data_IF_501218754850
#
_entry.id   IF_501218754850
#
_cell.length_a   1.000
_cell.length_b   1.000
_cell.length_c   1.000
_cell.angle_alpha   90.00
_cell.angle_beta   90.00
_cell.angle_gamma   90.00
#
_symmetry.space_group_name_H-M   'P 1'
#
loop_
_entity.id
_entity.type
_entity.pdbx_description
1 polymer ?
#
# COMPACT_ATOMS: atom_id res chain seq x y z
N UNK A 1 23.09 -78.97 15.42
CA UNK A 1 21.86 -77.83 14.93
C UNK A 1 21.91 -77.25 16.26
N UNK A 2 21.61 -75.83 16.04
CA UNK A 2 21.91 -74.74 16.91
C UNK A 2 20.93 -73.62 16.41
N UNK A 3 19.66 -73.30 16.52
CA UNK A 3 19.30 -71.50 16.12
C UNK A 3 19.47 -70.64 17.00
N UNK A 4 20.61 -69.83 16.38
CA UNK A 4 21.28 -68.91 17.10
C UNK A 4 19.43 -67.73 17.43
N UNK A 5 19.12 -67.38 17.88
CA UNK A 5 18.39 -66.13 18.33
C UNK A 5 18.76 -64.90 17.83
N UNK A 6 17.07 -64.45 17.47
CA UNK A 6 17.64 -63.02 16.82
C UNK A 6 17.72 -62.11 18.04
N UNK A 7 18.65 -61.26 17.55
CA UNK A 7 19.03 -60.11 18.19
C UNK A 7 17.91 -59.25 17.94
N UNK A 8 17.62 -58.45 19.16
CA UNK A 8 16.48 -57.96 19.40
C UNK A 8 17.19 -56.11 18.21
N UNK A 9 16.29 -55.81 17.15
CA UNK A 9 16.52 -54.71 16.44
C UNK A 9 16.45 -53.70 16.79
N UNK A 10 17.23 -52.99 16.70
CA UNK A 10 16.90 -51.28 17.26
C UNK A 10 15.92 -50.52 16.93
N UNK A 11 15.59 -49.96 17.93
CA UNK A 11 14.41 -49.19 18.26
C UNK A 11 14.45 -48.11 16.92
N UNK A 12 13.55 -48.38 16.24
CA UNK A 12 13.23 -47.45 14.61
C UNK A 12 12.71 -46.29 14.63
N UNK A 13 14.11 -45.46 14.03
CA UNK A 13 13.43 -44.08 13.96
C UNK A 13 12.64 -43.42 13.74
N UNK A 14 12.36 -42.58 14.79
CA UNK A 14 10.77 -41.79 15.04
C UNK A 14 10.61 -41.39 13.34
N UNK A 15 9.57 -41.14 13.27
CA UNK A 15 9.39 -41.17 11.47
C UNK A 15 9.00 -39.47 11.96
N UNK A 16 10.35 -38.79 11.31
CA UNK A 16 10.36 -37.30 11.58
C UNK A 16 9.04 -36.80 10.54
N UNK A 17 8.14 -35.76 11.20
CA UNK A 17 6.83 -34.74 10.62
C UNK A 17 7.54 -33.71 10.10
N UNK A 18 6.81 -33.53 8.57
CA UNK A 18 7.42 -31.97 8.04
C UNK A 18 6.00 -31.23 8.78
N UNK A 19 6.80 -29.80 9.34
CA UNK A 19 6.04 -28.58 10.15
C UNK A 19 5.26 -28.28 8.86
N UNK A 20 3.63 -28.24 8.81
CA UNK A 20 2.86 -27.85 8.15
C UNK A 20 2.87 -26.64 7.02
N UNK A 21 3.59 -25.02 7.65
CA UNK A 21 3.70 -24.24 6.93
C UNK A 21 5.20 -23.62 7.15
N UNK A 22 6.16 -24.61 7.74
CA UNK A 22 7.56 -24.30 7.46
C UNK A 22 8.39 -25.25 7.30
N UNK A 23 7.58 -26.28 6.06
CA UNK A 23 8.68 -27.19 5.26
C UNK A 23 8.52 -26.62 4.37
N UNK A 24 9.33 -25.72 3.49
CA UNK A 24 9.31 -24.96 2.23
C UNK A 24 10.11 -26.02 1.18
N UNK A 25 9.17 -26.35 0.29
CA UNK A 25 10.27 -27.24 -0.54
C UNK A 25 11.07 -26.31 -1.51
N UNK A 26 12.09 -27.24 -2.25
CA UNK A 26 13.09 -26.44 -3.16
C UNK A 26 12.89 -25.45 -4.21
N UNK A 27 11.38 -25.18 -4.61
CA UNK A 27 10.79 -24.73 -6.00
C UNK A 27 10.29 -23.47 -4.91
N UNK A 28 10.93 -22.91 -4.07
CA UNK A 28 11.03 -21.61 -3.87
C UNK A 28 11.33 -20.49 -4.32
N UNK A 29 12.43 -21.05 -5.41
CA UNK A 29 12.77 -18.96 -5.56
C UNK A 29 12.08 -19.02 -7.20
N UNK A 30 11.85 -18.03 -7.90
CA UNK A 30 11.59 -17.80 -9.44
C UNK A 30 12.27 -16.64 -9.75
N UNK A 31 12.79 -16.35 -10.92
CA UNK A 31 13.14 -15.25 -12.05
C UNK A 31 11.98 -14.48 -12.15
N UNK A 32 11.40 -13.00 -11.45
CA UNK A 32 11.04 -12.31 -12.20
C UNK A 32 11.19 -11.21 -13.43
N UNK A 33 10.65 -10.69 -14.40
CA UNK A 33 11.25 -9.81 -15.24
C UNK A 33 10.36 -8.72 -14.78
N UNK A 34 10.85 -7.29 -14.72
CA UNK A 34 10.51 -5.99 -14.61
C UNK A 34 10.83 -5.32 -15.91
N UNK A 35 10.02 -4.74 -17.20
CA UNK A 35 11.07 -4.29 -17.90
C UNK A 35 12.33 -4.87 -18.31
N UNK A 36 13.16 -4.42 -18.04
CA UNK A 36 15.10 -5.21 -18.59
C UNK A 36 15.77 -5.75 -17.41
N UNK A 37 15.28 -5.54 -15.88
CA UNK A 37 15.61 -5.88 -14.74
C UNK A 37 15.32 -6.90 -14.29
N UNK A 38 15.91 -8.38 -14.06
CA UNK A 38 15.44 -9.45 -13.00
C UNK A 38 15.33 -9.47 -11.74
N UNK A 39 14.80 -10.14 -10.96
CA UNK A 39 14.58 -9.92 -9.69
C UNK A 39 14.43 -11.80 -9.68
N UNK A 40 15.60 -12.39 -8.95
CA UNK A 40 15.30 -13.63 -8.55
C UNK A 40 14.89 -13.85 -6.75
N UNK A 41 14.00 -14.26 -6.38
CA UNK A 41 13.22 -13.87 -5.14
C UNK A 41 12.65 -15.40 -4.41
N UNK A 42 12.55 -15.54 -3.62
CA UNK A 42 11.49 -16.41 -2.64
C UNK A 42 10.02 -15.91 -3.34
N UNK A 43 9.44 -17.06 -3.62
CA UNK A 43 7.95 -16.78 -3.51
C UNK A 43 6.74 -16.45 -2.85
N UNK A 44 7.23 -17.46 -1.45
CA UNK A 44 6.48 -17.89 -0.33
C UNK A 44 6.12 -16.37 0.29
N UNK A 45 6.76 -14.93 0.22
CA UNK A 45 6.00 -14.12 0.63
C UNK A 45 4.77 -13.09 -0.60
N UNK A 46 5.01 -13.94 -2.08
CA UNK A 46 4.45 -13.35 -2.77
C UNK A 46 3.41 -13.79 -2.31
N UNK A 47 3.34 -15.03 -3.01
CA UNK A 47 2.25 -16.25 -2.66
C UNK A 47 0.96 -16.26 -1.40
N UNK A 48 2.01 -15.70 -0.10
CA UNK A 48 1.10 -15.26 1.27
C UNK A 48 -0.18 -14.02 0.73
N UNK A 49 0.68 -13.34 0.39
CA UNK A 49 -0.07 -11.71 0.37
C UNK A 49 -0.98 -11.89 -0.77
N UNK A 50 -0.25 -12.34 -1.93
CA UNK A 50 -1.35 -12.17 -3.26
C UNK A 50 -1.79 -13.64 -3.65
N UNK A 51 -3.24 -13.43 -4.12
CA UNK A 51 -3.72 -14.46 -4.64
C UNK A 51 -3.54 -14.80 -5.84
N UNK A 52 -3.66 -13.53 -6.54
CA UNK A 52 -3.07 -13.21 -8.46
C UNK A 52 -1.86 -14.16 -8.51
N UNK A 53 -0.45 -13.89 -7.51
CA UNK A 53 0.69 -14.43 -7.63
C UNK A 53 0.25 -15.79 -7.72
N UNK A 54 0.00 -16.00 -6.44
CA UNK A 54 -0.66 -17.90 -6.27
C UNK A 54 -0.84 -18.44 -7.13
N UNK A 55 -2.10 -18.20 -7.73
CA UNK A 55 -2.51 -18.82 -8.95
C UNK A 55 -1.49 -18.82 -10.02
N UNK A 56 -1.15 -17.68 -10.66
CA UNK A 56 -0.19 -17.59 -11.52
C UNK A 56 1.25 -18.93 -11.12
N UNK A 57 1.71 -18.88 -9.76
CA UNK A 57 2.71 -19.54 -9.40
C UNK A 57 2.28 -21.39 -9.79
N UNK A 58 0.77 -21.57 -9.29
CA UNK A 58 0.64 -22.60 -8.94
C UNK A 58 0.40 -23.18 -10.65
N UNK A 59 0.32 -22.39 -11.62
CA UNK A 59 0.08 -23.17 -13.02
C UNK A 59 1.37 -23.47 -13.51
N UNK A 60 2.58 -23.41 -13.10
CA UNK A 60 3.98 -23.18 -13.37
C UNK A 60 5.25 -24.40 -12.66
N UNK A 61 4.71 -25.64 -12.78
CA UNK A 61 5.01 -26.77 -11.88
C UNK A 61 6.24 -27.53 -12.64
N UNK A 62 6.89 -27.03 -13.80
CA UNK A 62 8.15 -28.01 -14.51
C UNK A 62 9.49 -27.19 -14.13
N UNK A 63 10.50 -28.00 -13.75
CA UNK A 63 11.75 -27.30 -13.68
C UNK A 63 12.76 -26.59 -14.65
N UNK A 64 12.01 -26.97 -15.93
CA UNK A 64 12.33 -26.04 -17.11
C UNK A 64 10.87 -24.87 -17.30
N UNK A 65 9.74 -24.37 -16.49
CA UNK A 65 9.09 -23.37 -16.55
C UNK A 65 9.25 -22.19 -16.60
N UNK A 66 7.95 -21.02 -16.89
CA UNK A 66 8.16 -19.67 -16.51
C UNK A 66 8.84 -19.48 -15.23
N UNK A 67 9.73 -18.76 -15.20
CA UNK A 67 10.46 -18.41 -13.67
C UNK A 67 11.36 -19.29 -13.51
N UNK A 68 11.74 -20.22 -14.15
CA UNK A 68 12.96 -21.34 -13.28
C UNK A 68 14.10 -20.43 -14.13
N UNK A 69 15.09 -19.65 -14.55
CA UNK A 69 15.95 -19.08 -15.27
C UNK A 69 15.92 -17.68 -15.71
N UNK A 70 16.94 -16.93 -16.14
CA UNK A 70 17.04 -15.96 -16.07
C UNK A 70 16.80 -15.19 -17.85
N UNK A 71 16.75 -17.06 -19.14
CA UNK A 71 16.13 -16.87 -20.21
C UNK A 71 14.62 -17.23 -20.20
N UNK A 72 13.92 -16.99 -18.94
CA UNK A 72 12.76 -17.90 -19.13
C UNK A 72 11.89 -16.94 -17.66
N UNK A 73 12.25 -15.91 -17.67
CA UNK A 73 11.60 -15.12 -16.02
C UNK A 73 9.94 -15.10 -16.51
N UNK A 74 9.68 -14.75 -15.40
CA UNK A 74 7.78 -14.31 -15.40
C UNK A 74 7.86 -12.99 -15.72
N UNK A 75 7.62 -12.52 -16.52
CA UNK A 75 7.67 -11.13 -16.76
C UNK A 75 6.13 -10.27 -16.66
N UNK A 76 6.60 -9.74 -15.16
CA UNK A 76 5.34 -8.40 -14.87
C UNK A 76 4.99 -7.65 -15.99
N UNK A 77 3.52 -7.21 -16.11
CA UNK A 77 3.29 -6.31 -16.95
C UNK A 77 3.53 -4.79 -16.72
N UNK A 78 3.29 -4.01 -18.07
CA UNK A 78 3.67 -2.42 -17.70
C UNK A 78 3.45 -1.84 -16.51
N UNK A 79 2.00 -2.21 -15.43
CA UNK A 79 1.80 -1.43 -14.80
C UNK A 79 2.60 -1.13 -13.12
N UNK A 80 3.82 -2.51 -13.35
CA UNK A 80 4.48 -2.70 -12.67
C UNK A 80 6.29 -2.39 -13.11
N UNK A 81 6.29 -1.17 -12.48
CA UNK A 81 7.57 -0.39 -12.19
C UNK A 81 8.60 -1.05 -11.08
N UNK A 82 9.85 -1.30 -11.56
CA UNK A 82 11.28 -1.55 -10.99
C UNK A 82 11.04 -1.25 -9.65
N UNK A 83 10.77 0.44 -9.43
CA UNK A 83 11.21 0.86 -8.34
C UNK A 83 10.47 0.62 -7.08
N UNK A 84 8.81 0.12 -7.86
CA UNK A 84 7.80 -0.39 -7.18
C UNK A 84 7.81 -1.75 -6.35
N UNK A 85 8.10 -2.74 -7.74
CA UNK A 85 8.54 -4.01 -7.22
C UNK A 85 9.73 -4.29 -6.27
N UNK A 86 10.74 -3.40 -6.12
CA UNK A 86 11.92 -3.45 -5.79
C UNK A 86 11.75 -3.35 -4.05
N UNK A 87 10.75 -2.67 -3.84
CA UNK A 87 10.17 -1.58 -2.71
C UNK A 87 9.33 -2.51 -2.38
N UNK A 88 8.25 -3.47 -2.75
CA UNK A 88 7.54 -4.50 -2.44
C UNK A 88 8.54 -5.61 -2.01
N UNK A 89 9.34 -5.56 -2.59
CA UNK A 89 10.22 -6.60 -2.08
C UNK A 89 11.37 -6.28 -0.52
N UNK A 90 11.68 -5.17 -0.55
CA UNK A 90 12.07 -4.61 0.49
C UNK A 90 11.62 -4.79 1.82
N UNK A 91 9.89 -4.57 1.57
CA UNK A 91 9.10 -4.75 2.96
C UNK A 91 9.06 -5.83 3.39
N UNK A 92 9.52 -7.02 2.86
CA UNK A 92 9.48 -8.28 2.89
C UNK A 92 10.92 -9.06 3.41
N UNK A 93 11.88 -8.62 3.09
CA UNK A 93 12.62 -8.92 3.29
C UNK A 93 13.79 -7.79 4.51
N UNK A 94 13.48 -6.42 4.70
CA UNK A 94 14.29 -5.72 5.50
C UNK A 94 13.94 -6.19 6.75
N UNK A 95 12.85 -6.80 7.18
CA UNK A 95 12.38 -7.02 8.62
C UNK A 95 13.02 -8.20 9.06
N UNK A 96 13.36 -9.14 7.84
CA UNK A 96 13.87 -10.83 8.13
C UNK A 96 15.48 -10.57 8.61
N UNK A 97 16.20 -9.04 8.48
CA UNK A 97 17.24 -8.62 8.23
C UNK A 97 17.66 -8.04 9.37
N UNK A 98 16.55 -7.50 10.22
CA UNK A 98 16.66 -6.51 11.48
C UNK A 98 16.60 -4.91 11.31
N UNK A 99 16.01 -5.07 9.98
CA UNK A 99 15.75 -3.12 9.87
C UNK A 99 14.40 -3.18 10.29
N UNK A 100 13.66 -2.14 11.16
CA UNK A 100 13.00 -1.75 11.89
C UNK A 100 12.11 -0.68 10.87
N UNK A 101 12.44 0.08 10.34
CA UNK A 101 11.91 1.16 9.49
C UNK A 101 10.58 0.61 8.20
N UNK A 102 10.03 1.03 8.41
CA UNK A 102 8.67 1.04 7.91
C UNK A 102 8.47 1.80 6.11
N UNK A 103 8.71 0.95 5.04
CA UNK A 103 8.44 1.65 3.59
C UNK A 103 7.87 3.36 3.69
N UNK A 104 7.10 3.25 4.21
CA UNK A 104 5.74 4.21 4.00
C UNK A 104 6.37 5.15 4.87
N UNK A 105 7.38 5.24 5.73
CA UNK A 105 7.50 6.55 6.95
C UNK A 105 8.66 7.15 6.33
N UNK A 106 9.39 6.74 5.09
CA UNK A 106 10.11 7.27 4.54
C UNK A 106 10.56 7.87 2.90
N UNK A 107 9.46 7.18 2.68
CA UNK A 107 9.16 7.32 0.88
C UNK A 107 8.11 8.14 0.69
N UNK A 108 8.70 8.87 -0.56
CA UNK A 108 7.82 9.88 -1.01
C UNK A 108 6.51 9.79 -0.79
N UNK A 109 5.11 10.78 -1.40
CA UNK A 109 4.19 10.37 -1.14
C UNK A 109 3.65 9.96 -2.79
N UNK A 110 3.99 10.20 -3.74
CA UNK A 110 4.11 9.65 -4.97
C UNK A 110 4.38 8.11 -4.81
N UNK A 111 5.90 7.59 -4.24
CA UNK A 111 6.15 6.83 -4.24
C UNK A 111 5.32 6.00 -3.33
N UNK A 112 4.38 6.31 -2.01
CA UNK A 112 3.79 5.46 -1.46
C UNK A 112 2.15 5.34 -2.57
N UNK A 113 1.91 6.39 -3.10
CA UNK A 113 0.71 6.21 -4.34
C UNK A 113 0.98 5.01 -5.24
N UNK A 114 2.03 5.07 -5.74
CA UNK A 114 2.79 4.16 -6.72
C UNK A 114 2.55 2.52 -6.08
N UNK A 115 2.96 2.35 -4.75
CA UNK A 115 3.08 1.01 -3.75
C UNK A 115 1.54 0.59 -3.64
N UNK A 116 0.61 1.68 -3.15
CA UNK A 116 -0.96 1.34 -2.99
C UNK A 116 -1.41 0.68 -5.16
N UNK A 117 -1.25 1.68 -5.61
CA UNK A 117 -1.41 1.58 -7.06
C UNK A 117 -1.14 -0.20 -7.41
N UNK A 118 -0.05 -0.81 -7.35
CA UNK A 118 0.76 -1.75 -7.09
C UNK A 118 0.18 -2.80 -6.40
N UNK A 119 -0.28 -2.71 -5.06
CA UNK A 119 -1.08 -3.49 -4.23
C UNK A 119 -2.56 -3.81 -4.59
N UNK A 120 -3.04 -2.86 -4.96
CA UNK A 120 -4.32 -2.69 -5.32
C UNK A 120 -4.20 -3.87 -7.00
N UNK A 121 -3.34 -3.69 -7.57
CA UNK A 121 -3.22 -4.80 -9.13
C UNK A 121 -2.86 -5.82 -8.77
N UNK A 122 -2.10 -6.52 -7.62
CA UNK A 122 -1.29 -7.63 -7.19
C UNK A 122 -2.82 -8.22 -6.21
N UNK A 123 -3.79 -7.40 -6.01
CA UNK A 123 -4.72 -7.52 -4.45
C UNK A 123 -4.15 -7.86 -3.55
N UNK A 124 -3.02 -7.16 -3.18
CA UNK A 124 -2.34 -7.22 -2.07
C UNK A 124 -3.23 -6.95 -0.55
N UNK A 125 -4.54 -7.45 -0.61
CA UNK A 125 -5.40 -5.91 0.19
C UNK A 125 -4.81 -6.10 1.52
N UNK A 126 -4.48 -7.39 2.69
CA UNK A 126 -3.67 -6.81 3.69
C UNK A 126 -2.70 -6.28 4.00
N UNK A 127 -1.64 -6.12 2.62
CA UNK A 127 -0.31 -5.16 2.88
C UNK A 127 -1.17 -3.88 2.49
N UNK A 128 -1.73 -3.85 1.63
CA UNK A 128 -2.64 -2.50 1.04
C UNK A 128 -2.89 -1.98 2.64
N UNK A 129 -3.97 -2.62 3.14
CA UNK A 129 -4.33 -1.92 4.68
C UNK A 129 -3.33 -1.45 5.06
N UNK A 130 -2.11 -2.15 5.75
CA UNK A 130 -1.08 -1.69 6.32
C UNK A 130 -0.25 -0.85 6.26
N UNK A 131 0.03 -0.70 4.53
CA UNK A 131 0.39 0.93 4.01
C UNK A 131 -0.54 2.06 4.30
N UNK A 132 -1.87 1.74 4.59
CA UNK A 132 -2.50 3.10 4.65
C UNK A 132 -2.63 3.61 6.06
N UNK A 133 -2.82 2.35 7.06
CA UNK A 133 -3.01 2.65 8.40
C UNK A 133 -1.49 3.44 8.56
N UNK A 134 -0.07 3.46 7.99
CA UNK A 134 0.96 3.85 8.25
C UNK A 134 1.18 5.07 7.83
N UNK A 135 0.38 5.49 6.55
CA UNK A 135 0.32 6.42 5.85
C UNK A 135 -0.67 7.40 6.85
N UNK A 136 -1.77 7.27 7.07
CA UNK A 136 -2.83 7.61 7.99
C UNK A 136 -2.22 8.19 9.72
N UNK A 137 -1.43 7.73 10.35
CA UNK A 137 -0.69 7.82 11.71
C UNK A 137 0.99 8.91 11.47
N UNK A 138 1.28 8.87 9.74
CA UNK A 138 2.59 10.01 9.51
C UNK A 138 1.61 10.97 9.57
N UNK A 139 3.01 11.89 9.99
CA UNK A 139 2.22 13.61 10.08
C UNK A 139 2.70 14.42 8.49
N UNK A 140 1.92 14.09 8.12
CA UNK A 140 1.70 14.81 6.43
C UNK A 140 1.11 16.10 6.39
N UNK A 141 2.21 17.00 5.39
CA UNK A 141 1.58 18.14 4.84
C UNK A 141 -0.19 18.06 4.76
N UNK A 142 -1.08 19.48 4.80
CA UNK A 142 -1.98 19.04 4.33
C UNK A 142 -2.53 19.15 2.40
N UNK A 143 -1.55 19.32 1.98
CA UNK A 143 -1.54 19.43 0.61
C UNK A 143 -1.30 17.85 -0.21
N UNK A 144 -0.45 17.14 0.99
CA UNK A 144 -0.42 15.76 0.14
C UNK A 144 -1.28 14.81 1.00
N UNK A 145 -2.26 15.23 2.22
CA UNK A 145 -3.38 14.34 2.46
C UNK A 145 -4.27 14.67 1.70
N UNK A 146 -4.22 15.75 1.08
CA UNK A 146 -5.49 16.25 0.14
C UNK A 146 -4.82 15.42 -0.97
N UNK A 147 -3.85 15.00 -1.99
CA UNK A 147 -3.08 14.58 -3.17
C UNK A 147 -3.53 12.93 -2.59
N UNK A 148 -3.02 12.66 -1.41
CA UNK A 148 -3.66 11.19 -1.04
C UNK A 148 -4.91 10.58 -1.30
N UNK A 149 -6.02 11.93 -1.01
CA UNK A 149 -7.57 11.40 -0.92
C UNK A 149 -7.77 11.67 -2.59
N UNK A 150 -7.15 12.21 -3.02
CA UNK A 150 -7.44 12.41 -4.69
C UNK A 150 -7.31 11.11 -4.94
N UNK A 151 -5.82 10.61 -5.35
CA UNK A 151 -5.68 9.53 -6.03
C UNK A 151 -6.37 7.93 -4.94
N UNK A 152 -6.36 8.00 -4.21
CA UNK A 152 -6.60 6.69 -3.52
C UNK A 152 -7.68 6.90 -2.39
N UNK A 153 -9.38 7.62 -2.98
CA UNK A 153 -10.11 8.13 -2.24
C UNK A 153 -10.77 7.00 -0.96
N UNK A 154 -10.84 5.70 -1.74
CA UNK A 154 -11.30 4.54 -0.90
C UNK A 154 -10.86 4.15 0.28
N UNK A 155 -9.20 4.52 0.67
CA UNK A 155 -8.56 3.77 1.64
C UNK A 155 -8.58 5.21 2.66
N UNK A 156 -9.39 6.06 2.38
CA UNK A 156 -8.93 7.54 3.62
C UNK A 156 -10.48 7.66 4.20
N UNK A 157 -11.23 7.98 5.12
CA UNK A 157 -11.92 7.97 5.85
C UNK A 157 -12.20 9.89 5.66
N UNK A 158 -13.45 10.09 5.94
CA UNK A 158 -13.94 11.68 5.71
C UNK A 158 -13.50 12.66 6.85
N UNK A 159 -13.62 12.01 7.94
CA UNK A 159 -12.72 13.19 9.12
C UNK A 159 -10.80 13.57 8.42
N UNK A 160 -10.02 12.55 8.33
CA UNK A 160 -8.96 12.72 7.40
C UNK A 160 -9.23 13.73 6.62
N UNK A 161 -10.25 13.38 5.38
CA UNK A 161 -10.35 14.48 4.54
C UNK A 161 -10.53 16.46 5.23
N UNK A 162 -11.52 15.83 5.97
CA UNK A 162 -11.77 17.03 6.96
C UNK A 162 -11.08 17.94 7.21
N UNK A 163 -10.25 16.93 8.07
CA UNK A 163 -9.30 18.28 9.18
C UNK A 163 -7.91 18.41 8.14
N UNK A 164 -7.57 17.89 7.01
CA UNK A 164 -6.67 18.29 6.04
C UNK A 164 -7.20 19.34 4.95
N UNK A 165 -8.65 19.75 4.81
CA UNK A 165 -8.89 21.15 4.44
C UNK A 165 -8.98 22.41 5.53
N UNK A 166 -9.02 21.86 7.33
CA UNK A 166 -9.19 22.53 8.42
C UNK A 166 -7.91 23.19 7.99
N UNK A 167 -6.89 22.56 8.05
CA UNK A 167 -5.13 22.71 8.14
C UNK A 167 -5.40 23.48 7.22
N UNK A 168 -5.60 22.99 5.50
CA UNK A 168 -4.77 24.00 4.94
C UNK A 168 -5.84 25.60 4.78
N UNK A 169 -6.78 25.52 4.84
CA UNK A 169 -7.79 26.74 5.31
C UNK A 169 -7.33 27.86 6.60
N UNK A 170 -6.79 27.04 7.35
CA UNK A 170 -6.58 27.83 8.60
C UNK A 170 -4.82 27.94 8.86
N UNK A 171 -4.27 27.36 7.76
CA UNK A 171 -2.64 27.39 7.94
C UNK A 171 -2.70 29.09 7.52
N UNK A 172 -1.19 29.95 7.96
CA UNK A 172 -0.83 31.46 8.07
C UNK A 172 -1.16 31.93 6.39
N UNK A 173 -0.48 30.99 5.49
CA UNK A 173 -0.29 31.34 4.23
C UNK A 173 -1.47 30.52 3.50
N UNK A 174 -2.21 30.53 2.11
CA UNK A 174 -3.29 30.22 1.35
C UNK A 174 -1.97 29.22 0.87
N UNK A 175 -2.69 28.17 -0.38
CA UNK A 175 -1.91 27.12 -1.08
C UNK A 175 -1.74 28.31 -2.26
N UNK A 176 -0.15 28.06 -2.61
CA UNK A 176 0.31 28.51 -3.62
C UNK A 176 -0.15 27.68 -5.28
N UNK A 177 0.23 28.08 -6.50
CA UNK A 177 0.21 27.66 -7.49
C UNK A 177 0.70 26.27 -7.49
N UNK A 178 1.48 25.77 -7.33
CA UNK A 178 2.16 24.53 -7.55
C UNK A 178 1.37 23.39 -6.69
N UNK A 179 1.20 24.04 -5.08
CA UNK A 179 0.32 23.26 -4.45
C UNK A 179 -0.88 23.11 -4.83
N UNK A 180 -1.59 24.06 -5.42
CA UNK A 180 -2.90 23.98 -5.98
C UNK A 180 -2.64 23.31 -7.57
N UNK A 181 -1.73 22.98 -8.21
CA UNK A 181 -1.43 22.16 -9.11
C UNK A 181 -1.56 20.77 -8.30
N UNK A 182 -0.78 20.38 -7.54
CA UNK A 182 -0.98 18.86 -6.77
C UNK A 182 -2.15 18.65 -5.97
N UNK A 183 -3.34 19.04 -5.76
CA UNK A 183 -4.39 19.07 -5.11
C UNK A 183 -5.44 18.95 -6.25
N UNK A 184 -5.31 19.81 -7.33
CA UNK A 184 -6.51 20.08 -8.15
C UNK A 184 -6.39 21.33 -8.17
N UNK A 185 -7.08 22.44 -9.32
CA UNK A 185 -7.51 23.31 -9.19
C UNK A 185 -9.27 23.44 -8.35
N UNK A 186 -9.81 22.64 -8.89
CA UNK A 186 -11.16 22.43 -8.02
C UNK A 186 -10.74 22.57 -6.49
N UNK A 187 -10.48 21.58 -6.06
CA UNK A 187 -9.57 21.58 -4.62
C UNK A 187 -8.99 23.19 -4.08
N UNK A 188 -8.74 23.45 -4.52
CA UNK A 188 -7.80 24.94 -4.86
C UNK A 188 -8.37 25.99 -4.33
N UNK A 189 -9.69 25.70 -5.68
CA UNK A 189 -10.66 26.73 -5.55
C UNK A 189 -11.48 27.20 -4.32
N UNK A 190 -11.91 26.15 -3.82
CA UNK A 190 -12.61 25.89 -2.67
C UNK A 190 -12.22 26.07 -1.42
N UNK A 191 -10.88 26.12 -1.44
CA UNK A 191 -9.68 26.28 -0.08
C UNK A 191 -9.83 27.99 0.05
N UNK A 192 -9.54 28.50 -1.20
CA UNK A 192 -9.54 30.02 -1.45
C UNK A 192 -10.81 30.38 -1.04
N UNK A 193 -11.93 30.42 -1.51
CA UNK A 193 -13.23 30.50 -1.18
C UNK A 193 -13.41 30.31 0.14
N UNK A 194 -13.43 29.28 1.19
CA UNK A 194 -13.24 29.58 2.22
C UNK A 194 -12.76 30.31 2.86
N UNK A 195 -11.07 30.42 2.66
CA UNK A 195 -10.39 31.52 3.61
C UNK A 195 -10.62 32.66 3.16
N UNK A 196 -11.43 33.01 1.97
CA UNK A 196 -11.89 34.49 2.12
C UNK A 196 -12.93 34.66 2.94
N UNK A 197 -13.60 33.71 2.99
CA UNK A 197 -14.82 34.00 4.30
C UNK A 197 -14.14 34.41 5.57
N UNK A 198 -13.43 33.25 6.04
CA UNK A 198 -12.50 33.43 6.95
C UNK A 198 -11.76 34.91 7.20
N UNK A 199 -11.12 35.57 6.55
CA UNK A 199 -10.75 36.80 6.53
C UNK A 199 -11.69 37.40 6.56
N UNK A 200 -12.87 37.61 6.14
CA UNK A 200 -13.87 38.62 6.50
C UNK A 200 -14.79 38.37 7.84
N UNK A 201 -14.53 37.50 8.56
CA UNK A 201 -14.93 37.51 10.11
C UNK A 201 -13.69 37.05 11.22
N UNK A 202 -13.90 37.96 11.88
CA UNK A 202 -12.71 37.87 13.48
C UNK A 202 -12.16 36.46 13.67
N UNK A 203 -10.82 36.60 13.71
CA UNK A 203 -10.34 35.08 13.47
C UNK A 203 -10.32 34.39 15.02
N UNK A 204 -11.47 34.52 15.80
CA UNK A 204 -11.14 34.24 17.14
C UNK A 204 -11.28 32.25 17.37
N UNK A 205 -12.30 31.65 16.06
CA UNK A 205 -12.85 30.67 15.48
C UNK A 205 -12.93 30.00 14.21
N UNK A 206 -11.31 30.46 13.86
CA UNK A 206 -11.03 30.08 12.47
C UNK A 206 -11.09 28.46 11.63
N UNK A 207 -10.82 27.94 12.70
CA UNK A 207 -11.20 25.97 12.97
C UNK A 207 -12.39 25.61 12.71
N UNK A 208 -13.34 25.99 13.37
CA UNK A 208 -14.56 25.76 13.90
C UNK A 208 -15.46 26.19 12.67
N UNK A 209 -15.20 27.46 11.83
CA UNK A 209 -15.98 28.26 10.96
C UNK A 209 -15.71 27.45 9.80
N UNK A 210 -14.86 27.04 9.41
CA UNK A 210 -14.38 26.23 8.25
C UNK A 210 -15.14 25.12 8.46
N UNK A 211 -15.65 24.57 9.99
CA UNK A 211 -16.05 23.36 10.17
C UNK A 211 -17.28 23.18 9.93
N UNK A 212 -17.58 24.30 10.46
CA UNK A 212 -19.35 24.75 9.98
C UNK A 212 -20.00 25.08 8.42
N UNK A 213 -18.77 25.66 7.60
CA UNK A 213 -19.08 26.08 6.63
C UNK A 213 -18.88 24.50 5.99
N UNK A 214 -17.78 23.77 5.95
CA UNK A 214 -18.18 22.36 5.36
C UNK A 214 -19.04 21.28 5.46
N UNK A 215 -19.78 21.42 6.96
CA UNK A 215 -20.66 20.87 7.58
C UNK A 215 -22.25 21.41 7.20
N UNK A 216 -22.50 22.77 6.99
CA UNK A 216 -23.58 23.46 6.85
C UNK A 216 -24.02 23.65 5.37
N UNK A 217 -23.29 24.35 4.57
CA UNK A 217 -23.19 24.57 3.34
C UNK A 217 -23.37 22.99 2.14
N UNK A 218 -23.05 22.40 3.21
CA UNK A 218 -23.36 20.36 1.73
C UNK A 218 -24.09 20.87 0.48
N UNK A 219 -25.38 21.49 1.26
CA UNK A 219 -26.04 21.78 -0.14
C UNK A 219 -25.66 22.72 -1.44
N UNK A 220 -25.05 23.97 -1.04
CA UNK A 220 -24.00 24.88 -1.88
C UNK A 220 -22.33 24.46 -2.43
N UNK A 221 -22.11 23.47 -1.95
CA UNK A 221 -20.82 22.97 -2.00
C UNK A 221 -20.52 21.37 -2.66
N UNK A 222 -21.42 20.92 -3.27
CA UNK A 222 -21.86 19.40 -4.19
C UNK A 222 -20.70 19.39 -5.14
N UNK A 223 -19.15 19.93 -4.73
CA UNK A 223 -17.89 20.22 -5.56
C UNK A 223 -16.82 19.73 -5.13
N UNK A 224 -16.74 18.88 -4.02
CA UNK A 224 -15.21 18.48 -3.81
C UNK A 224 -15.69 16.62 -3.92
N UNK A 225 -15.47 16.18 -5.29
CA UNK A 225 -15.39 14.62 -5.79
C UNK A 225 -14.94 14.00 -4.70
N UNK A 226 -14.10 14.24 -4.22
CA UNK A 226 -13.13 13.62 -2.95
C UNK A 226 -13.82 13.22 -2.12
N UNK A 227 -14.34 15.02 -1.56
CA UNK A 227 -15.32 14.23 -0.03
C UNK A 227 -16.42 14.25 -0.08
N UNK A 228 -17.03 13.90 -1.85
CA UNK A 228 -18.05 13.44 -2.27
C UNK A 228 -18.15 12.04 -2.25
N UNK A 229 -17.24 11.73 -2.85
CA UNK A 229 -16.56 10.15 -3.09
C UNK A 229 -15.90 9.29 -1.60
N UNK A 230 -15.69 10.18 -0.66
CA UNK A 230 -15.52 9.49 0.76
C UNK A 230 -16.71 9.28 1.71
N UNK A 231 -17.77 10.32 1.65
CA UNK A 231 -19.17 10.61 1.89
C UNK A 231 -20.42 9.48 1.17
N UNK A 232 -20.20 9.20 0.02
CA UNK A 232 -21.56 8.88 -0.31
C UNK A 232 -21.63 7.01 -0.03
N UNK A 233 -20.60 6.46 0.59
CA UNK A 233 -20.45 5.02 1.06
C UNK A 233 -20.95 4.90 2.44
N UNK A 234 -21.37 6.13 3.14
CA UNK A 234 -21.57 5.69 4.54
C UNK A 234 -23.47 6.39 4.98
N UNK A 235 -23.92 6.92 3.80
CA UNK A 235 -25.50 7.45 3.69
C UNK A 235 -25.62 6.25 2.47
#
# INVERSE_FOLDING_TARGET
MAKARPEPAAPSESARTRHETLYIDEGGLKTFAVKNTLFRVHTYFLVEHSAVLRDMLSIGKADDGEGASDDHPIVLPDPVKVADFARLLSMFYAPAIGGQTNVFDRESIDGCLSLLKLFEFLQMKEIRQKAVTALRERKLDPVDKLHLLDQAAPDFNKNWAVEAVIDLCTRASGPDADEGQRIGWKTFTLIWKIREKLMGERLERGRDFVRDVLYVHDREFGVIPTVRRVVRNIL
#
